data_IF_318675163073
#
_entry.id   IF_318675163073
#
_cell.length_a   1.000
_cell.length_b   1.000
_cell.length_c   1.000
_cell.angle_alpha   90.00
_cell.angle_beta   90.00
_cell.angle_gamma   90.00
#
_symmetry.space_group_name_H-M   'P 1'
#
loop_
_entity.id
_entity.type
_entity.pdbx_description
1 polymer ?
#
# COMPACT_ATOMS: atom_id res chain seq x y z
N UNK A 1 -6.38 -6.84 -12.41
CA UNK A 1 -5.94 -5.41 -11.86
C UNK A 1 -5.00 -4.72 -12.42
N UNK A 2 -4.60 -4.19 -12.98
CA UNK A 2 -3.13 -3.19 -13.44
C UNK A 2 -3.28 -2.26 -12.46
N UNK A 3 -1.69 -2.13 -11.79
CA UNK A 3 -1.54 -1.24 -10.95
C UNK A 3 -1.26 -0.44 -11.51
N UNK A 4 -1.45 0.96 -11.15
CA UNK A 4 -0.74 2.30 -11.59
C UNK A 4 -0.01 2.40 -10.46
N UNK A 5 1.46 3.24 -10.59
CA UNK A 5 2.20 3.51 -9.69
C UNK A 5 3.08 4.79 -9.73
N UNK A 6 3.84 4.90 -9.02
CA UNK A 6 5.20 6.33 -9.06
C UNK A 6 6.05 6.32 -8.34
N UNK A 7 6.96 6.92 -8.83
CA UNK A 7 8.33 6.60 -7.56
C UNK A 7 8.72 7.76 -7.09
N UNK A 8 9.58 7.80 -5.53
CA UNK A 8 9.48 8.98 -4.91
C UNK A 8 10.72 8.73 -4.64
N UNK A 9 11.80 8.61 -5.06
CA UNK A 9 13.21 8.34 -3.86
C UNK A 9 13.17 7.07 -4.24
N UNK A 10 13.52 6.59 -3.05
CA UNK A 10 13.20 4.92 -2.76
C UNK A 10 12.03 4.48 -2.29
N UNK A 11 10.93 5.05 -2.18
CA UNK A 11 9.16 4.72 -2.26
C UNK A 11 8.79 4.83 -3.84
N UNK A 12 7.81 3.98 -3.56
CA UNK A 12 6.87 3.46 -5.12
C UNK A 12 5.39 3.74 -4.68
N UNK A 13 4.54 4.89 -4.89
CA UNK A 13 3.34 4.41 -4.49
C UNK A 13 2.58 3.64 -5.73
N UNK A 14 1.50 2.87 -5.03
CA UNK A 14 0.49 1.86 -6.21
C UNK A 14 -0.69 2.76 -5.78
N UNK A 15 -1.28 2.59 -6.55
CA UNK A 15 -2.64 3.42 -6.48
C UNK A 15 -4.03 2.23 -6.99
N UNK A 16 -4.13 1.21 -6.31
CA UNK A 16 -4.93 0.29 -6.66
C UNK A 16 -6.54 0.98 -6.74
N UNK A 17 -7.74 0.57 -7.24
CA UNK A 17 -9.14 1.15 -8.09
C UNK A 17 -10.30 -0.36 -7.37
N UNK A 18 -11.15 0.79 -7.01
CA UNK A 18 -12.14 -0.20 -7.14
C UNK A 18 -12.80 -1.15 -6.18
N UNK A 19 -13.11 -2.42 -6.05
CA UNK A 19 -13.16 -3.11 -5.00
C UNK A 19 -11.70 -4.30 -4.72
N UNK A 20 -11.54 -4.33 -3.78
CA UNK A 20 -10.65 -5.69 -3.06
C UNK A 20 -11.33 -6.61 -2.36
N UNK A 21 -11.87 -7.56 -3.55
CA UNK A 21 -13.06 -8.74 -2.71
C UNK A 21 -11.87 -10.21 -3.13
N UNK A 22 -12.73 -11.09 -3.02
CA UNK A 22 -12.64 -12.64 -3.37
C UNK A 22 -12.35 -12.43 -4.75
N UNK A 23 -12.84 -11.96 -5.65
CA UNK A 23 -13.02 -12.16 -7.41
C UNK A 23 -11.70 -11.67 -7.88
N UNK A 24 -10.86 -10.70 -7.08
CA UNK A 24 -9.90 -9.91 -7.94
C UNK A 24 -8.23 -9.93 -6.62
N UNK A 25 -8.96 -10.03 -5.28
CA UNK A 25 -7.44 -10.39 -4.64
C UNK A 25 -6.40 -11.18 -4.94
N UNK A 26 -6.19 -12.34 -5.89
CA UNK A 26 -5.47 -12.99 -6.45
C UNK A 26 -4.10 -11.84 -7.37
N UNK A 27 -5.39 -11.57 -8.15
CA UNK A 27 -4.81 -10.84 -9.13
C UNK A 27 -3.93 -9.90 -8.64
N UNK A 28 -4.71 -9.03 -7.89
CA UNK A 28 -4.34 -7.96 -6.77
C UNK A 28 -2.82 -8.08 -5.89
N UNK A 29 -2.70 -9.09 -5.09
CA UNK A 29 -2.03 -9.98 -4.54
C UNK A 29 -0.59 -9.81 -5.75
N UNK A 30 -0.71 -10.92 -7.27
CA UNK A 30 0.42 -10.73 -7.93
C UNK A 30 0.82 -9.67 -8.08
N UNK A 31 -0.09 -8.79 -8.66
CA UNK A 31 0.37 -7.47 -9.16
C UNK A 31 1.14 -6.74 -8.24
N UNK A 32 0.97 -6.53 -6.34
CA UNK A 32 1.64 -6.32 -5.61
C UNK A 32 2.92 -6.71 -5.20
N UNK A 33 3.19 -7.99 -5.57
CA UNK A 33 4.07 -8.45 -5.65
C UNK A 33 5.28 -8.25 -6.36
N UNK A 34 4.68 -8.00 -7.92
CA UNK A 34 5.54 -7.97 -9.02
C UNK A 34 6.22 -6.25 -8.45
N UNK A 35 5.47 -5.64 -7.77
CA UNK A 35 6.09 -3.91 -7.15
C UNK A 35 6.82 -4.26 -6.45
N UNK A 36 6.72 -5.09 -5.46
CA UNK A 36 7.75 -5.35 -4.15
C UNK A 36 8.66 -5.96 -4.84
N UNK A 37 8.99 -6.59 -5.84
CA UNK A 37 10.17 -7.30 -6.32
C UNK A 37 11.01 -6.26 -7.13
N UNK A 38 10.09 -5.26 -7.37
CA UNK A 38 10.59 -4.01 -8.00
C UNK A 38 11.12 -3.15 -6.68
N UNK A 39 11.35 -3.18 -5.71
CA UNK A 39 11.86 -2.22 -4.68
C UNK A 39 12.84 -3.21 -4.06
N UNK A 40 13.92 -2.93 -5.14
CA UNK A 40 15.11 -3.89 -4.71
C UNK A 40 16.29 -2.59 -3.70
N UNK A 41 15.56 -1.32 -3.56
CA UNK A 41 16.98 -0.08 -2.72
C UNK A 41 16.71 -0.70 -1.36
N UNK A 42 17.74 -1.15 -0.73
CA UNK A 42 18.10 -0.76 0.91
C UNK A 42 16.85 0.39 1.19
N UNK A 43 16.12 0.08 2.06
CA UNK A 43 15.45 1.07 2.79
C UNK A 43 13.93 1.61 2.04
N UNK A 44 13.64 0.39 0.36
CA UNK A 44 12.88 0.39 -0.01
C UNK A 44 11.48 1.03 0.64
N UNK A 45 10.42 1.34 0.26
CA UNK A 45 9.22 1.31 0.69
C UNK A 45 8.03 1.18 -0.57
N UNK A 46 6.60 0.67 -0.39
CA UNK A 46 6.20 0.59 -0.84
C UNK A 46 4.61 1.12 -0.27
N UNK A 47 4.11 2.33 -0.67
CA UNK A 47 2.83 3.12 -0.38
C UNK A 47 2.06 2.88 -1.27
N UNK A 48 0.94 2.08 -0.35
CA UNK A 48 -1.02 1.41 -1.12
C UNK A 48 -1.47 2.34 -0.95
N UNK A 49 -1.84 3.66 -2.03
CA UNK A 49 -3.22 4.68 -1.89
C UNK A 49 -4.21 3.69 -2.48
N UNK A 50 -4.90 4.02 -0.76
CA UNK A 50 -6.15 3.44 -1.08
C UNK A 50 -7.50 4.22 -1.68
N UNK A 51 -7.03 5.67 -1.97
CA UNK A 51 -8.20 6.44 -2.22
C UNK A 51 -8.71 5.99 -3.23
N UNK A 52 -8.55 5.52 -3.95
CA UNK A 52 -9.84 4.72 -5.77
C UNK A 52 -10.47 3.20 -4.87
N UNK A 53 -10.01 2.86 -3.41
CA UNK A 53 -10.90 1.42 -2.84
C UNK A 53 -12.04 2.17 -2.09
N UNK A 54 -13.11 1.27 -2.95
CA UNK A 54 -14.30 1.67 -2.30
C UNK A 54 -14.45 0.27 -1.35
N UNK A 55 -14.24 -0.75 -1.43
CA UNK A 55 -14.33 -1.80 0.01
C UNK A 55 -13.22 -2.62 -0.26
N UNK A 56 -13.16 -3.38 0.84
CA UNK A 56 -12.21 -4.39 1.09
C UNK A 56 -12.74 -5.75 2.38
N UNK A 57 -12.92 -6.60 1.18
CA UNK A 57 -13.50 -7.65 1.79
C UNK A 57 -12.62 -8.66 2.73
N UNK A 58 -12.89 -9.52 3.73
CA UNK A 58 -12.22 -10.33 4.48
C UNK A 58 -11.10 -10.98 3.52
N UNK A 59 -11.46 -11.26 2.36
CA UNK A 59 -10.55 -12.19 1.35
C UNK A 59 -9.14 -11.52 0.79
N UNK A 60 -10.09 -9.71 0.57
CA UNK A 60 -9.05 -8.96 0.50
C UNK A 60 -8.16 -8.41 1.85
N UNK A 61 -8.65 -8.26 2.90
CA UNK A 61 -7.95 -8.41 3.74
C UNK A 61 -6.76 -9.61 4.46
N UNK A 62 -6.92 -10.52 4.19
CA UNK A 62 -6.10 -11.76 3.65
C UNK A 62 -5.09 -11.14 2.95
N UNK A 63 -5.81 -10.80 1.29
CA UNK A 63 -4.05 -10.43 0.21
C UNK A 63 -3.28 -9.54 0.66
N UNK A 64 -3.78 -8.35 1.28
CA UNK A 64 -3.12 -7.34 2.22
C UNK A 64 -2.00 -8.01 3.00
N UNK A 65 -2.63 -9.17 4.31
CA UNK A 65 -1.82 -9.64 5.03
C UNK A 65 -0.49 -10.59 4.43
N UNK A 66 -0.90 -10.99 3.35
CA UNK A 66 0.10 -12.01 2.76
C UNK A 66 0.83 -10.86 2.01
N UNK A 67 0.90 -9.72 1.31
CA UNK A 67 1.37 -9.11 0.66
C UNK A 67 2.95 -8.09 1.96
N UNK A 68 2.04 -8.39 2.90
CA UNK A 68 3.04 -7.56 4.08
C UNK A 68 4.02 -8.56 4.42
N UNK A 69 3.85 -9.77 4.66
CA UNK A 69 4.53 -10.82 5.06
C UNK A 69 5.80 -11.19 3.93
N UNK A 70 5.36 -10.91 3.13
CA UNK A 70 6.46 -10.46 1.67
C UNK A 70 7.37 -9.84 2.00
N UNK A 71 6.83 -8.49 2.31
CA UNK A 71 7.90 -7.26 2.42
C UNK A 71 8.52 -7.59 2.94
N UNK A 72 8.08 -8.18 4.47
CA UNK A 72 9.03 -8.25 5.84
C UNK A 72 10.21 -9.34 5.60
N UNK A 73 9.41 -10.34 4.58
CA UNK A 73 10.83 -11.23 4.25
C UNK A 73 11.90 -10.66 3.03
N UNK A 74 11.19 -9.72 2.36
CA UNK A 74 12.28 -9.26 1.29
C UNK A 74 12.92 -7.83 2.08
N UNK A 75 12.92 -7.47 2.86
CA UNK A 75 13.13 -6.36 3.82
C UNK A 75 13.05 -5.05 3.71
N UNK A 76 11.54 -5.04 2.36
CA UNK A 76 11.07 -4.40 2.09
C UNK A 76 9.66 -3.62 3.32
N UNK A 77 9.14 -2.41 2.82
CA UNK A 77 8.03 -1.98 3.89
C UNK A 77 6.88 -1.65 2.98
N UNK A 78 5.49 -2.08 3.48
CA UNK A 78 4.64 -1.20 3.04
C UNK A 78 3.91 -0.44 4.20
N UNK A 79 3.24 0.47 3.90
CA UNK A 79 2.41 1.76 4.54
C UNK A 79 1.70 1.56 3.42
N UNK A 80 0.05 2.13 4.59
CA UNK A 80 -1.34 2.09 3.64
C UNK A 80 -1.04 3.83 3.60
N UNK A 81 -2.40 4.54 2.70
CA UNK A 81 -2.52 6.07 2.75
C UNK A 81 -3.92 5.94 2.12
N UNK A 82 -4.36 7.18 2.93
CA UNK A 82 -5.52 8.02 2.31
C UNK A 82 -6.67 7.64 2.02
N UNK A 83 -7.17 6.40 2.79
CA UNK A 83 -8.06 4.95 2.83
C UNK A 83 -9.89 5.70 2.64
N UNK A 84 -9.99 5.52 2.30
CA UNK A 84 -11.92 6.17 2.26
C UNK A 84 -12.12 5.75 3.38
N UNK A 85 -13.39 6.45 3.99
CA UNK A 85 -13.66 6.82 5.43
C UNK A 85 -14.55 5.18 5.73
N UNK A 86 -15.06 4.73 5.00
CA UNK A 86 -15.60 3.16 5.11
C UNK A 86 -14.29 2.28 4.86
N UNK A 87 -12.81 2.28 4.16
CA UNK A 87 -12.15 1.32 4.50
C UNK A 87 -10.82 1.62 5.33
N UNK A 88 -11.35 2.92 6.04
CA UNK A 88 -10.34 3.56 7.39
C UNK A 88 -11.32 2.06 8.25
N UNK A 89 -12.34 2.11 8.20
CA UNK A 89 -13.39 1.87 9.35
C UNK A 89 -12.84 0.23 9.60
N UNK A 90 -12.85 -0.25 8.56
CA UNK A 90 -12.46 -1.80 8.07
C UNK A 90 -11.70 -2.03 8.54
N UNK A 91 -10.67 -1.31 8.10
CA UNK A 91 -9.40 -1.76 8.93
C UNK A 91 -8.85 -1.04 10.41
N UNK A 92 -9.60 -0.69 10.81
CA UNK A 92 -9.55 -0.34 12.08
C UNK A 92 -10.26 -1.64 13.10
N UNK A 93 -11.59 -1.94 12.22
CA UNK A 93 -12.47 -3.15 13.17
C UNK A 93 -11.51 -4.52 13.23
N UNK A 94 -11.15 -4.78 12.25
CA UNK A 94 -10.18 -5.54 11.71
C UNK A 94 -9.16 -5.74 12.47
N UNK A 95 -8.10 -4.64 13.20
CA UNK A 95 -7.17 -4.10 13.85
C UNK A 95 -5.94 -4.50 12.72
N UNK A 96 -6.44 -4.12 11.50
CA UNK A 96 -5.10 -4.27 10.36
C UNK A 96 -4.31 -2.79 10.29
N UNK A 97 -4.15 -2.10 11.03
CA UNK A 97 -3.70 -0.85 11.41
C UNK A 97 -2.74 -1.10 12.26
N UNK A 98 -2.52 -2.26 12.86
CA UNK A 98 -1.55 -3.23 13.56
C UNK A 98 -0.92 -4.00 13.40
N UNK A 99 -1.14 -4.28 11.69
CA UNK A 99 0.23 -4.93 10.85
C UNK A 99 0.47 -3.94 10.23
N UNK A 100 0.13 -3.15 9.44
CA UNK A 100 0.96 -2.00 8.95
C UNK A 100 0.55 -0.81 9.19
N UNK A 101 1.32 0.53 9.17
CA UNK A 101 1.00 1.56 9.55
C UNK A 101 -0.48 2.42 8.65
N UNK A 102 -0.97 3.05 8.70
CA UNK A 102 -2.12 3.72 8.09
C UNK A 102 -1.90 5.19 8.76
N UNK A 103 -2.14 6.04 7.46
CA UNK A 103 -1.43 7.34 7.20
C UNK A 103 -3.19 8.18 6.25
N UNK A 104 -3.25 9.05 6.98
CA UNK A 104 -4.33 10.01 6.50
C UNK A 104 -4.40 10.38 4.92
N UNK A 105 -2.74 10.72 4.36
CA UNK A 105 -2.61 11.28 3.26
C UNK A 105 -1.26 10.53 2.35
N UNK A 106 -1.13 10.30 1.76
CA UNK A 106 0.08 9.72 0.59
C UNK A 106 1.00 10.56 1.13
N UNK A 107 1.08 12.04 1.27
CA UNK A 107 2.10 12.83 1.48
C UNK A 107 2.56 12.39 3.09
N UNK A 108 1.81 11.99 3.89
CA UNK A 108 2.23 11.86 5.45
C UNK A 108 3.02 10.58 5.32
N UNK A 109 2.33 9.36 4.60
CA UNK A 109 3.14 8.02 4.33
C UNK A 109 4.43 8.14 3.96
N UNK A 110 4.65 8.99 2.94
CA UNK A 110 5.96 9.00 1.97
C UNK A 110 6.93 9.63 3.24
N UNK A 111 6.30 10.34 3.71
CA UNK A 111 7.51 11.17 4.80
C UNK A 111 7.43 10.39 5.98
N UNK A 112 7.16 9.64 6.54
CA UNK A 112 7.46 8.83 7.30
C UNK A 112 8.29 7.52 7.28
N UNK A 113 8.08 7.07 5.46
CA UNK A 113 9.21 6.40 5.15
C UNK A 113 10.58 7.30 4.92
N UNK A 114 10.34 8.37 4.32
CA UNK A 114 11.69 9.05 3.52
C UNK A 114 11.31 10.17 3.46
N UNK A 115 12.15 11.19 4.16
CA UNK A 115 11.98 12.88 3.62
C UNK A 115 11.84 13.00 2.24
N UNK A 116 13.12 12.53 1.98
CA UNK A 116 13.64 12.70 0.28
C UNK A 116 11.87 12.32 -0.50
N UNK A 117 11.30 11.38 -0.17
CA UNK A 117 10.55 10.95 -1.11
C UNK A 117 9.33 11.78 -0.89
N UNK A 118 8.88 12.47 0.20
CA UNK A 118 8.09 13.56 0.64
C UNK A 118 8.11 14.68 -0.36
N UNK A 119 10.05 15.21 -0.28
CA UNK A 119 9.83 16.12 -0.94
C UNK A 119 10.08 16.22 -2.53
N UNK A 120 10.35 15.21 -2.84
CA UNK A 120 10.19 14.79 -4.36
C UNK A 120 8.67 14.61 -4.96
N UNK A 121 7.77 14.20 -3.88
CA UNK A 121 5.92 14.16 -4.02
C UNK A 121 5.71 15.60 -3.96
N UNK A 122 6.16 16.59 -3.69
CA UNK A 122 5.99 17.69 -3.12
C UNK A 122 5.98 19.10 -4.16
N UNK A 123 7.20 18.53 -4.95
CA UNK A 123 8.05 19.16 -6.43
C UNK A 123 6.81 18.93 -7.25
N UNK A 124 6.40 17.35 -7.47
CA UNK A 124 5.44 16.97 -8.54
C UNK A 124 5.14 16.08 -8.77
#
# INVERSE_FOLDING_TARGET
MPLSHRSYGAARVVSPRGRLDHDNCEGFQRDLSAQLDACTQEGAALVLDMSGIEYVSSAGLRCLMIAAKQAATRASRIVVAAPQPVVAEILQISRFNLVLPVFGTTREALASVSPQAAQAFDKG
#
